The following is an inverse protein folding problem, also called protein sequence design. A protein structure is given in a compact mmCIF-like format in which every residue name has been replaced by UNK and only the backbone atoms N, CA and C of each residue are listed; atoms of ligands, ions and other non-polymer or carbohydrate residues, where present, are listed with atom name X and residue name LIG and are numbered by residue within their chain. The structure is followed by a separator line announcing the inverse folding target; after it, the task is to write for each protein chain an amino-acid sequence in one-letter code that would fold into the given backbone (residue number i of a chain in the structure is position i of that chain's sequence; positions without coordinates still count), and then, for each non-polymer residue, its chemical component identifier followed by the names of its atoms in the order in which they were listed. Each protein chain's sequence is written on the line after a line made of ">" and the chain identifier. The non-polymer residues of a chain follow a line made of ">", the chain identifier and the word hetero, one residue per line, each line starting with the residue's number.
data_IF_518750819215
#
_entry.id   IF_518750819215
#
_cell.length_a   1.000
_cell.length_b   1.000
_cell.length_c   1.000
_cell.angle_alpha   90.00
_cell.angle_beta   90.00
_cell.angle_gamma   90.00
#
_symmetry.space_group_name_H-M   'P 1'
#
loop_
_entity.id
_entity.type
_entity.pdbx_description
1 polymer ?
#
# COMPACT_ATOMS: atom_id res chain seq x y z
N UNK A 1 17.80 3.97 -33.57
CA UNK A 1 17.75 4.87 -32.54
C UNK A 1 16.32 4.49 -31.87
N UNK A 2 15.16 3.70 -30.85
CA UNK A 2 14.15 3.96 -30.75
C UNK A 2 14.20 4.91 -29.50
N UNK A 3 13.60 6.15 -29.88
CA UNK A 3 13.09 7.40 -28.61
C UNK A 3 12.27 6.31 -27.46
N UNK A 4 13.04 6.14 -26.48
CA UNK A 4 12.31 5.65 -25.96
C UNK A 4 11.96 7.11 -24.69
N UNK A 5 11.03 7.62 -25.72
CA UNK A 5 10.41 8.64 -24.34
C UNK A 5 10.26 8.07 -22.53
N UNK A 6 11.26 8.39 -21.71
CA UNK A 6 11.32 8.06 -20.95
C UNK A 6 10.09 8.59 -20.21
N UNK A 7 9.17 8.04 -20.19
CA UNK A 7 7.40 8.16 -19.59
C UNK A 7 7.86 7.70 -17.67
N UNK A 8 8.03 8.34 -17.29
CA UNK A 8 8.18 7.73 -15.95
C UNK A 8 7.15 7.12 -15.42
N UNK A 9 7.15 6.12 -14.62
CA UNK A 9 6.11 4.67 -13.99
C UNK A 9 4.34 6.27 -13.62
N UNK A 10 5.03 7.13 -12.90
CA UNK A 10 4.37 8.23 -12.35
C UNK A 10 3.19 8.75 -13.44
N UNK A 11 3.50 8.94 -14.54
CA UNK A 11 2.84 9.68 -15.81
C UNK A 11 1.69 8.28 -16.21
N UNK A 12 2.16 6.93 -16.57
CA UNK A 12 1.33 5.50 -16.38
C UNK A 12 0.32 5.47 -15.11
N UNK A 13 0.41 5.55 -14.22
CA UNK A 13 -0.56 5.50 -12.63
C UNK A 13 -1.02 6.62 -12.78
N UNK A 14 -1.04 7.59 -13.50
CA UNK A 14 -2.17 8.51 -13.91
C UNK A 14 -3.72 7.80 -14.31
N UNK A 15 -3.16 6.52 -15.30
CA UNK A 15 -4.36 6.24 -15.83
C UNK A 15 -4.58 4.99 -15.80
N UNK A 16 -3.67 4.00 -15.07
CA UNK A 16 -3.63 2.68 -15.05
C UNK A 16 -3.44 2.12 -13.54
N UNK A 17 -3.90 1.09 -13.06
CA UNK A 17 -3.90 0.55 -11.88
C UNK A 17 -2.53 -0.04 -11.68
N UNK A 18 -2.21 -0.27 -10.76
CA UNK A 18 -1.06 -1.64 -10.44
C UNK A 18 -1.01 -2.64 -10.84
N UNK A 19 -1.82 -3.34 -11.21
CA UNK A 19 -2.79 -4.64 -11.37
C UNK A 19 -1.82 -4.63 -13.40
N UNK A 20 -2.52 -3.83 -14.18
CA UNK A 20 -2.33 -2.54 -15.16
C UNK A 20 -1.08 -2.67 -15.88
N UNK A 21 -0.51 -1.88 -14.71
CA UNK A 21 0.90 -1.74 -14.84
C UNK A 21 2.12 -3.07 -14.69
N UNK A 22 1.66 -4.28 -14.18
CA UNK A 22 2.01 -5.33 -13.86
C UNK A 22 1.53 -6.29 -15.14
N UNK A 23 0.49 -6.16 -15.44
CA UNK A 23 0.18 -7.13 -16.79
C UNK A 23 0.72 -6.70 -18.10
N UNK A 24 0.68 -5.36 -18.04
CA UNK A 24 1.32 -5.12 -19.65
C UNK A 24 2.73 -4.91 -19.90
N UNK A 25 3.62 -5.58 -18.31
CA UNK A 25 5.03 -5.88 -18.34
C UNK A 25 5.43 -3.97 -18.12
N UNK A 26 4.81 -3.05 -17.83
CA UNK A 26 5.54 -1.67 -17.26
C UNK A 26 6.54 -1.98 -15.89
N UNK A 27 5.92 -2.72 -15.06
CA UNK A 27 6.76 -2.72 -13.99
C UNK A 27 6.84 -4.29 -13.11
N UNK A 28 7.75 -4.82 -12.56
CA UNK A 28 7.56 -6.02 -12.16
C UNK A 28 6.46 -5.79 -10.51
N UNK A 29 5.93 -7.33 -10.64
CA UNK A 29 5.45 -7.20 -9.29
C UNK A 29 5.82 -6.55 -8.18
N UNK A 30 7.50 -7.01 -7.80
CA UNK A 30 8.13 -6.21 -6.70
C UNK A 30 8.42 -4.63 -6.66
N UNK A 31 8.14 -4.15 -7.96
CA UNK A 31 8.38 -2.71 -8.08
C UNK A 31 6.99 -2.20 -6.48
N UNK A 32 6.06 -2.46 -6.68
CA UNK A 32 4.99 -1.87 -5.40
C UNK A 32 5.11 -2.95 -4.24
N UNK A 33 6.51 -3.71 -3.78
CA UNK A 33 6.15 -4.18 -2.45
C UNK A 33 7.34 -3.29 -1.67
N UNK A 34 6.45 -2.56 -0.30
CA UNK A 34 7.13 -2.24 0.55
C UNK A 34 7.42 -2.79 1.65
N UNK A 35 8.65 -2.87 2.20
CA UNK A 35 8.95 -4.07 3.96
C UNK A 35 8.56 -3.00 4.72
N UNK A 36 8.44 -1.58 4.43
CA UNK A 36 8.09 -1.03 5.65
C UNK A 36 6.44 -0.92 6.07
N UNK A 37 5.66 -0.62 5.01
CA UNK A 37 4.48 -1.32 5.30
C UNK A 37 3.50 -2.57 5.68
N UNK A 38 4.74 -3.91 5.58
CA UNK A 38 4.31 -4.94 6.48
C UNK A 38 4.85 -4.76 7.27
N UNK A 39 5.89 -4.12 7.98
CA UNK A 39 6.07 -4.05 9.99
C UNK A 39 4.94 -3.20 10.23
N UNK A 40 4.60 -2.12 9.34
CA UNK A 40 3.25 -1.57 9.61
C UNK A 40 1.83 -2.30 10.43
N UNK A 41 1.67 -2.88 8.96
CA UNK A 41 0.50 -3.71 9.07
C UNK A 41 0.58 -4.62 10.40
N UNK A 42 2.13 -5.46 10.74
CA UNK A 42 2.02 -6.06 12.01
C UNK A 42 1.86 -5.27 13.15
N UNK A 43 1.89 -4.15 13.17
CA UNK A 43 2.16 -3.40 14.61
C UNK A 43 0.75 -2.75 14.82
N UNK A 44 0.31 -2.42 13.25
CA UNK A 44 -1.71 -2.33 13.86
C UNK A 44 -2.16 -3.60 14.40
N UNK A 45 -2.13 -4.76 13.68
CA UNK A 45 -2.19 -5.62 13.91
C UNK A 45 -2.29 -6.04 15.56
N UNK A 46 -0.68 -6.01 15.78
CA UNK A 46 -0.70 -6.20 17.59
C UNK A 46 -1.54 -4.77 18.75
N UNK A 47 -1.55 -3.65 17.87
CA UNK A 47 -2.34 -2.75 18.68
C UNK A 47 -3.57 -3.07 18.52
N UNK A 48 -4.66 -3.86 17.66
CA UNK A 48 -5.67 -4.19 17.73
C UNK A 48 -5.98 -5.34 18.67
N UNK A 49 -4.93 -6.11 18.69
CA UNK A 49 -5.20 -7.31 19.89
C UNK A 49 -4.70 -6.44 21.14
N UNK A 50 -4.01 -5.86 21.37
CA UNK A 50 -3.92 -5.32 22.75
C UNK A 50 -5.24 -4.21 23.36
N UNK A 51 -5.64 -3.87 22.00
CA UNK A 51 -7.24 -2.79 22.38
C UNK A 51 -8.31 -4.19 22.39
N UNK A 52 -8.18 -4.94 21.68
CA UNK A 52 -9.30 -6.02 21.90
C UNK A 52 -9.33 -6.74 23.40
N UNK A 53 -8.33 -6.76 24.23
CA UNK A 53 -7.92 -7.91 24.75
C UNK A 53 -7.97 -6.74 26.11
N UNK A 54 -7.55 -5.43 26.04
CA UNK A 54 -7.78 -4.75 27.06
C UNK A 54 -9.10 -4.17 27.39
N UNK A 55 -9.85 -4.61 26.50
CA UNK A 55 -11.20 -3.77 26.72
C UNK A 55 -11.46 -2.39 26.58
N UNK A 56 -11.08 -1.19 25.57
CA UNK A 56 -11.20 0.03 26.24
C UNK A 56 -12.54 -0.36 26.02
N UNK A 57 -13.15 0.68 27.54
CA UNK A 57 -14.50 1.19 27.93
C UNK A 57 -15.10 1.81 26.33
N UNK A 58 -16.30 1.31 26.18
CA UNK A 58 -16.82 1.54 24.68
C UNK A 58 -17.15 2.92 24.81
N UNK A 59 -16.88 3.73 26.00
CA UNK A 59 -17.33 4.92 26.09
C UNK A 59 -16.38 5.90 25.44
N UNK A 60 -15.24 5.49 25.49
CA UNK A 60 -13.72 6.32 24.35
C UNK A 60 -13.82 6.41 22.98
N UNK A 61 -14.83 5.93 22.48
CA UNK A 61 -15.25 5.84 20.72
C UNK A 61 -15.94 7.48 20.36
N UNK A 62 -14.72 8.04 20.27
CA UNK A 62 -15.40 9.66 19.19
C UNK A 62 -15.51 9.31 17.94
N UNK A 63 -16.65 9.01 17.57
CA UNK A 63 -16.55 9.09 15.48
C UNK A 63 -15.77 10.35 15.20
N UNK A 64 -14.69 10.29 14.10
CA UNK A 64 -14.37 11.58 13.53
C UNK A 64 -15.18 11.12 11.85
#
# INVERSE_FOLDING_TARGET
>A
MLNHSEITINQFSYGMTSEELISEGHVDPDYFYDPDEEELKKDIEEIKRIVRENKLPEEEYIEF
#
